data_IF_028847170170
#
_entry.id   IF_028847170170
#
_cell.length_a   1.000
_cell.length_b   1.000
_cell.length_c   1.000
_cell.angle_alpha   90.00
_cell.angle_beta   90.00
_cell.angle_gamma   90.00
#
_symmetry.space_group_name_H-M   'P 1'
#
loop_
_entity.id
_entity.type
_entity.pdbx_description
1 polymer ?
#
# COMPACT_ATOMS: atom_id res chain seq x y z
N UNK A 1 -12.42 9.50 3.77
CA UNK A 1 -11.38 10.60 4.37
C UNK A 1 -10.17 9.75 4.33
N UNK A 2 -8.90 10.42 4.37
CA UNK A 2 -7.39 9.49 3.94
C UNK A 2 -7.26 8.68 4.95
N UNK A 3 -7.56 8.57 6.44
CA UNK A 3 -7.40 7.54 7.53
C UNK A 3 -8.25 6.48 7.13
N UNK A 4 -9.21 6.80 6.37
CA UNK A 4 -10.42 5.58 5.58
C UNK A 4 -9.42 4.95 4.53
N UNK A 5 -9.09 5.64 3.76
CA UNK A 5 -7.95 4.70 2.25
C UNK A 5 -7.21 4.20 3.11
N UNK A 6 -6.09 4.66 3.95
CA UNK A 6 -5.19 4.18 4.95
C UNK A 6 -5.98 2.79 5.83
N UNK A 7 -6.79 2.69 5.97
CA UNK A 7 -7.38 1.80 6.69
C UNK A 7 -7.67 0.35 5.33
N UNK A 8 -8.35 0.90 4.29
CA UNK A 8 -8.58 -0.25 3.23
C UNK A 8 -7.33 -0.82 2.34
N UNK A 9 -6.05 0.37 2.82
CA UNK A 9 -4.74 -0.31 2.19
C UNK A 9 -4.52 -1.41 3.22
N UNK A 10 -4.13 -1.05 4.42
CA UNK A 10 -4.19 -1.59 5.42
C UNK A 10 -4.15 -3.15 5.13
N UNK A 11 -6.12 -3.28 5.41
CA UNK A 11 -7.32 -4.31 5.08
C UNK A 11 -6.21 -5.69 3.86
N UNK A 12 -6.17 -4.92 2.67
CA UNK A 12 -5.79 -5.32 1.16
C UNK A 12 -3.97 -5.85 1.83
N UNK A 13 -3.63 -5.38 2.25
CA UNK A 13 -1.71 -5.33 2.69
C UNK A 13 -2.24 -6.64 3.59
N UNK A 14 -2.35 -7.01 4.44
CA UNK A 14 -3.02 -7.81 5.01
C UNK A 14 -3.32 -9.21 4.66
N UNK A 15 -4.30 -8.55 3.77
CA UNK A 15 -4.52 -10.16 2.70
C UNK A 15 -3.86 -10.62 1.54
N UNK A 16 -2.95 -9.77 1.40
CA UNK A 16 -2.11 -9.94 0.65
C UNK A 16 -0.18 -10.49 1.27
N UNK A 17 -0.27 -9.98 2.66
CA UNK A 17 0.79 -10.81 3.30
C UNK A 17 1.95 -10.06 2.72
N UNK A 18 1.70 -8.58 2.48
CA UNK A 18 2.55 -7.57 2.08
C UNK A 18 2.32 -5.80 1.95
N UNK A 19 3.46 -5.54 2.61
CA UNK A 19 2.91 -4.03 3.13
C UNK A 19 3.75 -2.89 3.10
N UNK A 20 2.92 -1.86 2.28
CA UNK A 20 3.83 -0.77 1.88
C UNK A 20 3.55 0.29 3.00
N UNK A 21 4.93 1.03 2.56
CA UNK A 21 5.23 2.40 3.54
C UNK A 21 3.99 3.52 3.22
N UNK A 22 3.47 3.72 4.09
CA UNK A 22 2.91 5.28 4.29
C UNK A 22 2.72 6.11 4.83
N UNK A 23 2.90 7.16 4.89
CA UNK A 23 3.15 8.46 5.74
C UNK A 23 1.66 9.44 4.93
N UNK A 24 1.27 9.75 6.49
CA UNK A 24 0.10 10.39 6.74
C UNK A 24 0.17 12.28 6.76
N UNK A 25 -0.29 13.65 6.12
CA UNK A 25 -0.38 14.57 6.05
C UNK A 25 -1.33 15.14 6.15
N UNK A 26 -2.29 14.96 7.43
CA UNK A 26 -3.78 15.68 7.29
C UNK A 26 -4.56 14.46 6.21
N UNK A 27 -5.11 15.14 4.99
CA UNK A 27 -5.38 15.02 3.99
C UNK A 27 -4.83 13.95 2.50
N UNK A 28 -3.59 14.52 2.78
CA UNK A 28 -2.92 13.72 1.49
C UNK A 28 -2.02 12.12 2.72
N UNK A 29 -1.73 11.32 1.82
CA UNK A 29 -1.53 10.02 2.04
C UNK A 29 -0.47 9.70 0.78
N UNK A 30 0.91 9.56 1.35
CA UNK A 30 1.85 8.87 0.48
C UNK A 30 1.93 7.66 0.59
N UNK A 31 2.17 7.02 -0.27
CA UNK A 31 2.04 5.40 -0.59
C UNK A 31 3.48 4.75 -1.16
N UNK A 32 4.29 3.97 -0.63
CA UNK A 32 5.21 3.55 -1.37
C UNK A 32 5.93 1.79 -1.16
N UNK A 33 5.59 1.35 -2.01
CA UNK A 33 5.83 -0.07 -2.51
C UNK A 33 7.51 -0.71 -2.74
N UNK A 34 7.83 -2.07 -1.76
CA UNK A 34 8.93 -2.12 -2.39
C UNK A 34 8.98 -3.79 -1.36
N UNK A 35 9.42 -4.76 -2.05
CA UNK A 35 9.56 -5.85 -1.30
C UNK A 35 11.30 -5.54 -0.78
N UNK A 36 10.76 -5.53 0.58
CA UNK A 36 12.38 -5.34 1.57
C UNK A 36 12.92 -6.33 2.01
N UNK A 37 12.47 -7.48 1.76
CA UNK A 37 13.54 -8.94 2.08
C UNK A 37 14.07 -8.62 0.49
N UNK A 38 14.33 -8.88 -0.67
CA UNK A 38 15.04 -8.57 -1.79
C UNK A 38 15.50 -7.42 -2.37
N UNK A 39 14.91 -6.32 -1.75
CA UNK A 39 15.20 -4.76 -1.60
C UNK A 39 14.80 -4.12 -3.31
N UNK A 40 14.03 -4.68 -3.85
CA UNK A 40 13.88 -4.78 -4.92
C UNK A 40 12.22 -4.65 -5.62
N UNK A 41 11.92 -4.35 -6.28
CA UNK A 41 10.03 -4.39 -7.20
C UNK A 41 10.04 -6.02 -7.94
N UNK A 42 9.42 -6.50 -7.58
CA UNK A 42 8.37 -7.56 -7.39
C UNK A 42 6.85 -7.60 -7.99
N UNK A 43 6.72 -9.05 -8.88
CA UNK A 43 5.43 -8.63 -8.63
C UNK A 43 4.11 -8.59 -7.57
N UNK A 44 4.59 -8.63 -6.25
CA UNK A 44 4.08 -8.42 -5.24
C UNK A 44 3.64 -7.12 -5.02
N UNK A 45 5.10 -6.30 -5.10
CA UNK A 45 4.45 -5.09 -5.30
C UNK A 45 3.44 -4.58 -6.32
N UNK A 46 3.46 -5.34 -7.29
CA UNK A 46 2.53 -4.73 -8.77
C UNK A 46 1.87 -4.57 -8.73
N UNK A 47 1.30 -6.05 -7.85
CA UNK A 47 -0.37 -6.53 -7.22
C UNK A 47 -0.90 -5.71 -6.41
N UNK A 48 -0.13 -5.18 -5.05
CA UNK A 48 -0.23 -5.25 -3.97
C UNK A 48 -0.94 -3.46 -4.84
N UNK A 49 0.09 -2.34 -5.56
CA UNK A 49 -0.19 -1.24 -6.18
C UNK A 49 -1.65 -1.38 -6.89
N UNK A 50 -1.44 -2.39 -7.97
CA UNK A 50 -2.96 -2.42 -8.65
C UNK A 50 -3.89 -2.42 -7.67
N UNK A 51 -4.00 -3.33 -6.97
CA UNK A 51 -5.34 -3.24 -5.53
C UNK A 51 -5.84 -2.20 -4.90
N UNK A 52 -4.20 -1.40 -4.63
CA UNK A 52 -4.52 -0.25 -3.93
C UNK A 52 -5.47 0.88 -4.89
N UNK A 53 -5.05 0.64 -6.28
CA UNK A 53 -5.15 1.51 -7.39
C UNK A 53 -6.48 1.73 -7.80
N UNK A 54 -7.34 0.35 -7.33
CA UNK A 54 -8.78 0.55 -7.23
C UNK A 54 -9.53 1.18 -6.40
N UNK A 55 -8.88 1.37 -5.19
CA UNK A 55 -9.90 2.51 -4.21
C UNK A 55 -9.54 3.95 -4.90
N UNK A 56 -9.01 3.94 -5.74
CA UNK A 56 -9.45 5.26 -6.38
C UNK A 56 -10.08 5.45 -7.40
#
# INVERSE_FOLDING_TARGET
MALEFVNKVGRIAEEQNHHPDMYIQYNKVKCSVMSHDVSAITTRDITLAKSINKLI
#
